data_IF_535315185015
#
_entry.id   IF_535315185015
#
_cell.length_a   1.000
_cell.length_b   1.000
_cell.length_c   1.000
_cell.angle_alpha   90.00
_cell.angle_beta   90.00
_cell.angle_gamma   90.00
#
_symmetry.space_group_name_H-M   'P 1'
#
loop_
_entity.id
_entity.type
_entity.pdbx_description
1 polymer ?
#
# COMPACT_ATOMS: atom_id res chain seq x y z
N UNK A 1 4.26 -13.19 -1.24
CA UNK A 1 3.82 -12.95 -0.01
C UNK A 1 3.17 -12.07 0.43
N UNK A 2 3.28 -10.99 0.08
CA UNK A 2 1.84 -10.02 0.48
C UNK A 2 2.36 -8.61 -0.59
N UNK A 3 1.42 -7.51 -0.90
CA UNK A 3 1.19 -6.80 -1.29
C UNK A 3 0.64 -5.28 -0.61
N UNK A 4 1.58 -4.66 -0.69
CA UNK A 4 1.40 -3.33 -0.07
C UNK A 4 0.94 -2.33 -1.31
N UNK A 5 -0.25 -1.09 -0.91
CA UNK A 5 -0.83 -0.49 -1.53
C UNK A 5 -1.06 1.21 -0.59
N UNK A 6 0.09 2.33 -1.05
CA UNK A 6 -0.04 3.46 -0.16
C UNK A 6 -0.44 4.59 -1.35
N UNK A 7 -1.19 5.31 -0.71
CA UNK A 7 -1.91 6.40 -0.73
C UNK A 7 -1.05 7.86 0.42
N UNK A 8 -0.19 7.98 0.01
CA UNK A 8 0.20 9.32 0.70
C UNK A 8 -0.03 10.43 0.39
N UNK A 9 -0.57 11.44 1.12
CA UNK A 9 -1.02 12.52 0.73
C UNK A 9 -0.33 14.21 1.64
N UNK A 10 0.80 14.76 1.19
CA UNK A 10 1.79 15.60 2.30
C UNK A 10 0.29 16.86 2.43
N UNK A 11 -0.73 17.52 1.44
CA UNK A 11 -1.34 18.06 2.04
C UNK A 11 -2.11 17.83 3.30
N UNK A 12 -2.96 18.38 4.14
CA UNK A 12 -4.07 18.52 4.48
C UNK A 12 -5.71 18.16 3.99
N UNK A 13 -6.45 18.69 4.62
CA UNK A 13 -8.07 19.00 4.38
C UNK A 13 -7.95 20.28 3.45
N UNK A 14 -6.83 21.12 3.98
CA UNK A 14 -7.19 22.49 3.26
C UNK A 14 -8.90 23.28 3.24
N UNK A 15 -9.29 23.71 2.58
CA UNK A 15 -10.65 24.60 2.14
C UNK A 15 -11.71 23.54 2.33
N UNK A 16 -11.60 21.90 2.41
CA UNK A 16 -12.06 20.91 2.48
C UNK A 16 -12.31 20.41 3.82
N UNK A 17 -12.32 20.89 4.70
CA UNK A 17 -12.94 20.31 6.24
C UNK A 17 -14.47 19.25 5.90
N UNK A 18 -15.06 20.61 5.96
CA UNK A 18 -16.62 20.09 6.10
C UNK A 18 -17.23 19.07 4.68
N UNK A 19 -16.55 18.68 3.68
CA UNK A 19 -16.55 18.01 2.97
C UNK A 19 -15.91 16.62 3.51
N UNK A 20 -14.82 16.34 4.37
CA UNK A 20 -14.01 15.58 4.55
C UNK A 20 -14.80 15.32 5.98
N UNK A 21 -15.33 15.82 6.82
CA UNK A 21 -15.93 15.41 7.46
C UNK A 21 -17.08 14.47 7.23
N UNK A 22 -17.78 14.17 6.15
CA UNK A 22 -18.46 13.57 6.04
C UNK A 22 -18.15 12.52 5.37
N UNK A 23 -17.11 11.94 4.52
CA UNK A 23 -16.29 11.22 4.21
C UNK A 23 -14.94 9.96 4.36
N UNK A 24 -14.17 11.11 5.17
CA UNK A 24 -13.01 10.25 5.89
C UNK A 24 -12.07 9.90 5.15
N UNK A 25 -10.69 9.77 5.67
CA UNK A 25 -9.76 8.44 4.68
C UNK A 25 -10.54 7.51 4.35
N UNK A 26 -11.24 6.75 5.08
CA UNK A 26 -11.97 5.25 4.02
C UNK A 26 -13.24 5.39 3.21
N UNK A 27 -14.02 6.34 3.12
CA UNK A 27 -14.85 6.57 2.32
C UNK A 27 -14.01 7.07 0.81
N UNK A 28 -13.25 7.86 0.91
CA UNK A 28 -12.77 9.09 0.06
C UNK A 28 -11.48 8.77 -0.83
N UNK A 29 -10.52 8.13 0.09
CA UNK A 29 -9.35 7.25 -0.18
C UNK A 29 -9.48 5.65 -0.19
N UNK A 30 -9.89 4.74 1.06
CA UNK A 30 -9.63 3.22 1.09
C UNK A 30 -10.88 3.08 -0.30
N UNK A 31 -11.92 3.08 -0.35
CA UNK A 31 -13.51 3.08 -0.51
C UNK A 31 -13.29 3.16 -2.10
N UNK A 32 -12.88 4.43 -2.68
CA UNK A 32 -12.86 4.96 -3.96
C UNK A 32 -11.53 4.41 -4.84
N UNK A 33 -9.96 5.14 -4.35
CA UNK A 33 -9.55 4.93 -5.04
C UNK A 33 -8.46 3.56 -4.98
N UNK A 34 -8.40 3.42 -3.58
CA UNK A 34 -7.19 2.30 -3.03
C UNK A 34 -8.32 0.50 -3.63
N UNK A 35 -8.86 0.41 -3.32
CA UNK A 35 -10.01 -0.42 -3.97
C UNK A 35 -9.54 -0.72 -5.64
N UNK A 36 -10.05 0.37 -6.03
CA UNK A 36 -9.79 0.36 -7.71
C UNK A 36 -8.44 0.03 -8.24
N UNK A 37 -7.35 0.53 -7.45
CA UNK A 37 -5.79 -0.50 -7.68
C UNK A 37 -5.92 -1.43 -7.11
N UNK A 38 -6.35 -1.72 -6.08
CA UNK A 38 -6.19 -3.30 -5.41
C UNK A 38 -7.11 -4.07 -6.11
N UNK A 39 -8.62 -3.55 -7.05
CA UNK A 39 -8.91 -4.85 -8.25
C UNK A 39 -8.50 -4.66 -9.27
N UNK A 40 -7.40 -3.70 -9.85
CA UNK A 40 -6.01 -3.97 -10.91
C UNK A 40 -5.49 -5.27 -10.66
N UNK A 41 -4.78 -5.11 -9.56
CA UNK A 41 -3.97 -6.04 -9.36
C UNK A 41 -4.21 -7.57 -8.53
N UNK A 42 -5.28 -7.54 -8.25
CA UNK A 42 -6.16 -8.65 -7.73
C UNK A 42 -6.51 -9.72 -8.88
N UNK A 43 -6.89 -9.13 -9.95
CA UNK A 43 -7.97 -9.24 -11.33
C UNK A 43 -7.59 -10.66 -11.92
N UNK A 44 -7.79 -11.13 -12.58
CA UNK A 44 -7.65 -12.32 -13.41
C UNK A 44 -7.10 -11.63 -15.08
N UNK A 45 -6.48 -12.16 -15.34
CA UNK A 45 -6.17 -11.88 -16.83
C UNK A 45 -7.40 -11.47 -18.22
N UNK A 46 -8.25 -10.50 -18.35
CA UNK A 46 -9.53 -10.58 -19.10
C UNK A 46 -8.97 -10.88 -20.24
N UNK A 47 -10.08 -11.93 -21.07
CA UNK A 47 -9.95 -12.44 -22.19
C UNK A 47 -9.62 -11.74 -23.43
N UNK A 48 -10.07 -10.44 -23.24
CA UNK A 48 -9.90 -9.18 -23.73
C UNK A 48 -9.74 -7.88 -23.74
N UNK A 49 -8.57 -7.00 -24.12
CA UNK A 49 -8.67 -5.87 -23.71
C UNK A 49 -9.90 -5.16 -24.28
N UNK A 50 -10.88 -4.88 -23.70
CA UNK A 50 -11.95 -4.30 -23.68
C UNK A 50 -12.31 -3.78 -22.08
N UNK A 51 -13.04 -3.07 -21.96
CA UNK A 51 -13.51 -2.09 -20.51
C UNK A 51 -14.50 -3.17 -19.82
N UNK A 52 -15.53 -3.46 -20.74
CA UNK A 52 -16.66 -4.85 -20.48
C UNK A 52 -15.80 -6.04 -19.61
N UNK A 53 -14.53 -6.51 -20.34
CA UNK A 53 -14.10 -7.49 -19.65
C UNK A 53 -13.54 -7.31 -18.38
N UNK A 54 -12.77 -6.03 -18.19
CA UNK A 54 -11.53 -5.34 -17.66
C UNK A 54 -12.82 -5.55 -16.50
N UNK A 55 -13.77 -4.77 -16.29
CA UNK A 55 -14.62 -4.43 -14.97
C UNK A 55 -15.46 -5.76 -14.91
N UNK A 56 -15.59 -7.01 -15.55
CA UNK A 56 -16.07 -8.07 -15.02
C UNK A 56 -15.20 -8.89 -14.07
N UNK A 57 -13.37 -8.76 -14.67
CA UNK A 57 -12.38 -9.68 -13.99
C UNK A 57 -12.08 -8.22 -12.04
N UNK A 58 -12.29 -7.24 -12.61
CA UNK A 58 -12.33 -6.23 -11.60
C UNK A 58 -13.19 -6.54 -10.52
N UNK A 59 -14.66 -6.42 -10.95
CA UNK A 59 -15.79 -7.27 -9.84
C UNK A 59 -15.59 -8.45 -9.34
N UNK A 60 -14.99 -9.74 -10.08
CA UNK A 60 -14.93 -10.79 -9.29
C UNK A 60 -13.58 -10.65 -8.55
N UNK A 61 -12.64 -9.93 -8.55
CA UNK A 61 -12.04 -9.79 -7.41
C UNK A 61 -12.36 -8.92 -6.01
N UNK A 62 -12.96 -7.77 -6.45
CA UNK A 62 -14.15 -7.02 -5.45
C UNK A 62 -14.89 -7.94 -4.61
N UNK A 63 -15.26 -8.96 -5.29
CA UNK A 63 -16.53 -9.81 -4.59
C UNK A 63 -15.78 -10.85 -3.71
N UNK A 64 -14.70 -11.37 -4.22
CA UNK A 64 -14.09 -12.49 -3.17
C UNK A 64 -13.12 -11.64 -2.52
N UNK A 65 -13.22 -10.21 -1.80
CA UNK A 65 -12.68 -9.96 -0.51
C UNK A 65 -13.41 -9.92 0.41
N UNK A 66 -12.75 -10.56 1.34
CA UNK A 66 -13.41 -11.11 2.75
C UNK A 66 -14.29 -9.86 3.09
N UNK A 67 -15.51 -10.28 3.90
CA UNK A 67 -16.15 -9.28 4.42
C UNK A 67 -16.00 -9.60 6.12
N UNK A 68 -15.36 -8.77 6.66
CA UNK A 68 -15.16 -8.37 8.48
C UNK A 68 -16.18 -8.42 8.87
N UNK A 69 -16.36 -8.97 10.04
CA UNK A 69 -16.84 -8.86 11.36
C UNK A 69 -17.12 -7.13 11.98
N UNK A 70 -17.77 -6.67 12.84
CA UNK A 70 -16.93 -5.33 13.41
C UNK A 70 -15.69 -5.84 14.34
N UNK A 71 -15.61 -7.14 14.79
CA UNK A 71 -14.54 -7.38 15.97
C UNK A 71 -13.22 -7.53 14.63
N UNK A 72 -13.37 -8.34 13.99
CA UNK A 72 -12.51 -8.69 12.99
C UNK A 72 -12.12 -7.37 12.57
N UNK A 73 -12.84 -6.24 12.08
CA UNK A 73 -12.82 -5.16 11.38
C UNK A 73 -12.07 -3.98 12.18
N UNK A 74 -12.35 -4.18 13.80
CA UNK A 74 -11.17 -3.58 14.57
C UNK A 74 -10.01 -4.08 14.81
N UNK A 75 -9.66 -5.31 14.33
CA UNK A 75 -8.35 -6.42 14.15
C UNK A 75 -7.72 -5.93 13.55
N UNK A 76 -8.43 -5.44 12.28
CA UNK A 76 -7.47 -5.92 11.12
C UNK A 76 -7.37 -4.17 10.53
N UNK A 77 -7.80 -3.36 10.56
CA UNK A 77 -7.98 -1.38 10.53
C UNK A 77 -7.43 -0.79 11.46
N UNK A 78 -7.19 0.66 11.50
CA UNK A 78 -6.25 1.10 12.43
C UNK A 78 -6.39 2.49 11.40
N UNK A 79 -7.16 4.07 12.58
CA UNK A 79 -8.07 4.85 12.33
C UNK A 79 -6.87 6.11 12.93
N UNK A 80 -6.67 7.29 12.05
CA UNK A 80 -5.93 8.22 12.93
C UNK A 80 -6.28 9.40 12.44
N UNK A 81 -6.00 10.39 13.03
CA UNK A 81 -6.29 12.01 12.57
C UNK A 81 -4.40 12.70 12.52
N UNK A 82 -4.27 13.41 11.94
CA UNK A 82 -2.96 14.12 11.88
C UNK A 82 -3.54 15.56 13.38
N UNK A 83 -2.43 15.37 13.92
CA UNK A 83 -2.05 16.29 14.90
C UNK A 83 -1.31 17.69 14.44
N UNK A 84 -1.83 18.98 15.43
CA UNK A 84 -0.57 19.93 14.78
C UNK A 84 0.81 19.52 15.28
N UNK A 85 1.32 20.03 14.22
CA UNK A 85 3.06 20.07 13.84
C UNK A 85 3.79 20.42 13.63
N UNK A 86 5.09 20.82 13.82
CA UNK A 86 6.35 21.31 12.42
C UNK A 86 6.54 20.42 11.69
N UNK A 87 6.86 20.82 10.47
CA UNK A 87 8.00 19.69 9.35
C UNK A 87 8.45 21.29 8.78
N UNK A 88 9.69 20.60 8.18
CA UNK A 88 10.48 21.97 7.25
C UNK A 88 10.54 23.14 7.39
N UNK A 89 10.37 23.46 8.99
CA UNK A 89 10.72 24.76 9.50
C UNK A 89 9.00 25.05 9.78
N UNK A 90 8.08 24.86 9.37
CA UNK A 90 6.60 25.61 8.98
C UNK A 90 5.77 24.79 9.76
N UNK A 91 5.03 25.57 10.42
CA UNK A 91 3.86 25.45 11.49
C UNK A 91 2.66 24.86 10.53
N UNK A 92 2.23 23.43 11.31
CA UNK A 92 0.96 22.90 10.28
C UNK A 92 -0.58 23.03 11.68
N UNK A 93 -1.82 22.90 11.41
CA UNK A 93 -2.82 23.03 11.83
C UNK A 93 -2.92 21.24 11.67
N UNK A 94 -3.48 20.53 13.32
CA UNK A 94 -4.19 19.63 13.17
C UNK A 94 -5.91 19.91 12.74
N UNK A 95 -5.98 18.20 12.32
CA UNK A 95 -6.81 18.68 11.81
C UNK A 95 -8.44 18.73 12.40
N UNK A 96 -8.61 19.05 13.97
CA UNK A 96 -9.53 19.46 14.65
C UNK A 96 -9.69 21.16 14.51
N UNK A 97 -8.24 21.57 14.35
CA UNK A 97 -7.87 23.32 14.17
C UNK A 97 -8.30 23.74 12.43
N UNK A 98 -8.83 22.66 11.69
CA UNK A 98 -9.00 23.02 10.58
C UNK A 98 -10.38 24.09 10.29
N UNK A 99 -10.37 24.80 9.27
CA UNK A 99 -11.55 25.55 9.23
C UNK A 99 -12.50 24.54 8.67
N UNK A 100 -13.77 24.80 8.93
CA UNK A 100 -15.30 23.73 9.28
C UNK A 100 -14.98 22.30 9.42
N UNK A 101 -14.36 22.00 10.24
CA UNK A 101 -14.18 20.69 11.11
C UNK A 101 -14.38 20.96 12.62
N UNK A 102 -14.97 19.84 12.81
CA UNK A 102 -15.69 20.06 14.21
C UNK A 102 -14.16 19.35 15.08
N UNK A 103 -14.78 20.34 16.51
CA UNK A 103 -13.19 20.54 17.53
C UNK A 103 -13.16 19.10 18.19
N UNK A 104 -14.45 18.61 18.24
CA UNK A 104 -14.39 17.25 18.67
C UNK A 104 -14.80 15.96 17.27
N UNK A 105 -14.42 16.55 16.46
CA UNK A 105 -14.52 15.25 15.38
C UNK A 105 -13.52 13.83 15.37
N UNK A 106 -14.27 13.01 15.23
CA UNK A 106 -13.85 11.74 15.09
C UNK A 106 -13.53 11.02 13.79
N UNK A 107 -13.59 12.18 12.64
CA UNK A 107 -13.39 11.55 11.31
C UNK A 107 -11.90 10.98 11.22
N UNK A 108 -11.35 10.25 10.67
CA UNK A 108 -10.39 9.67 10.26
C UNK A 108 -9.73 10.61 9.00
N UNK A 109 -8.25 10.98 9.11
CA UNK A 109 -7.54 11.60 7.83
C UNK A 109 -6.56 10.54 7.64
N UNK A 110 -6.11 9.77 8.60
CA UNK A 110 -5.43 8.19 7.98
C UNK A 110 -6.18 7.12 8.09
N UNK A 111 -6.03 6.03 7.05
CA UNK A 111 -6.52 4.64 7.59
C UNK A 111 -5.37 3.82 6.97
N UNK A 112 -5.47 2.64 7.63
CA UNK A 112 -4.54 1.53 7.32
C UNK A 112 -5.13 0.27 7.72
N UNK A 113 -5.14 -0.87 7.18
CA UNK A 113 -5.62 -2.24 7.26
C UNK A 113 -4.98 -3.05 5.93
N UNK A 114 -6.10 -4.43 6.71
CA UNK A 114 -5.22 -5.37 5.74
C UNK A 114 -6.77 -6.23 5.17
N UNK A 115 -6.42 -6.75 3.68
CA UNK A 115 -7.78 -6.98 3.27
C UNK A 115 -7.29 -8.53 2.90
N UNK A 116 -7.86 -9.66 3.06
CA UNK A 116 -7.72 -10.65 2.43
C UNK A 116 -8.44 -11.16 1.47
N UNK A 117 -8.03 -12.06 0.05
CA UNK A 117 -8.55 -12.54 -0.97
C UNK A 117 -9.20 -13.74 -0.77
N UNK A 118 -10.39 -13.90 -0.64
CA UNK A 118 -10.68 -15.66 -0.95
C UNK A 118 -10.75 -16.54 -1.99
N UNK A 119 -9.67 -15.95 -2.82
CA UNK A 119 -9.72 -16.95 -4.52
C UNK A 119 -8.53 -17.77 -4.58
N UNK A 120 -8.70 -18.61 -5.34
CA UNK A 120 -7.17 -19.88 -5.70
C UNK A 120 -5.76 -18.72 -5.38
N UNK A 121 -6.02 -17.78 -6.54
CA UNK A 121 -4.82 -16.97 -6.66
C UNK A 121 -3.78 -16.46 -5.90
N UNK A 122 -5.01 -15.67 -4.52
CA UNK A 122 -4.55 -14.95 -3.83
C UNK A 122 -4.90 -15.50 -2.00
N UNK A 123 -5.18 -16.75 -1.86
CA UNK A 123 -5.02 -17.85 -0.72
C UNK A 123 -3.86 -17.32 0.26
N UNK A 124 -4.23 -16.96 1.21
CA UNK A 124 -3.08 -16.82 2.14
C UNK A 124 -2.25 -15.24 2.12
N UNK A 125 -2.23 -14.95 0.81
CA UNK A 125 -1.72 -12.90 0.41
C UNK A 125 -2.29 -12.11 0.89
N UNK A 126 -2.15 -11.66 2.09
CA UNK A 126 -2.60 -10.54 2.80
C UNK A 126 -2.11 -9.22 1.79
N UNK A 127 -3.45 -8.29 1.26
CA UNK A 127 -3.23 -6.71 0.65
C UNK A 127 -3.04 -6.01 1.92
N UNK A 128 -2.09 -5.29 2.85
CA UNK A 128 -1.70 -4.06 3.45
C UNK A 128 -2.06 -2.72 2.33
N UNK A 129 -2.97 -2.12 3.20
CA UNK A 129 -3.39 -0.72 2.34
C UNK A 129 -2.93 0.02 3.53
N UNK A 130 -2.77 1.46 2.99
CA UNK A 130 -2.60 3.00 3.44
C UNK A 130 -3.01 4.05 2.75
N UNK A 131 -3.86 4.46 3.33
CA UNK A 131 -4.28 6.08 2.99
C UNK A 131 -4.11 6.75 4.15
N UNK A 132 -3.41 8.51 4.08
CA UNK A 132 -3.17 9.72 4.79
C UNK A 132 -3.06 10.80 4.17
N UNK A 133 -3.45 12.05 5.07
CA UNK A 133 -3.28 13.28 4.81
C UNK A 133 -2.06 13.76 5.75
N UNK A 134 -1.30 14.85 5.51
CA UNK A 134 0.07 15.18 6.16
C UNK A 134 0.74 14.05 6.53
N UNK A 135 0.66 13.27 5.45
CA UNK A 135 1.96 12.38 5.36
C UNK A 135 3.47 13.09 5.07
N UNK A 136 4.41 12.43 5.74
CA UNK A 136 5.62 12.62 5.35
C UNK A 136 6.59 12.52 3.93
N UNK A 137 5.43 11.83 3.31
CA UNK A 137 5.71 11.82 1.75
C UNK A 137 4.86 12.04 0.51
N UNK A 138 4.09 12.58 -0.38
CA UNK A 138 3.60 12.17 -1.31
C UNK A 138 3.55 11.15 -2.54
N UNK A 139 2.97 10.08 -2.61
CA UNK A 139 3.16 9.21 -3.29
C UNK A 139 2.08 8.33 -3.55
N UNK A 140 2.09 7.47 -4.48
CA UNK A 140 0.76 6.54 -4.63
C UNK A 140 1.79 5.18 -5.39
N UNK A 141 2.28 4.54 -4.58
CA UNK A 141 2.67 3.55 -4.86
C UNK A 141 1.99 1.83 -4.42
N UNK A 142 2.75 0.69 -4.99
CA UNK A 142 2.31 -0.51 -5.14
C UNK A 142 3.78 -1.17 -4.92
N UNK A 143 3.52 -2.40 -3.43
CA UNK A 143 4.92 -3.27 -3.33
C UNK A 143 4.21 -4.20 -3.63
N UNK A 144 4.54 -5.50 -4.48
CA UNK A 144 4.79 -6.62 -4.46
C UNK A 144 5.66 -7.81 -3.90
N UNK A 145 5.72 -7.76 -2.21
CA UNK A 145 6.91 -8.74 -2.46
C UNK A 145 6.35 -10.07 -2.21
N UNK A 146 7.91 -10.67 -3.12
CA UNK A 146 7.77 -11.91 -3.05
C UNK A 146 8.14 -13.15 -2.08
N UNK A 147 7.78 -14.08 -2.59
CA UNK A 147 7.86 -15.03 -1.33
C UNK A 147 9.43 -15.53 -1.57
N UNK A 148 10.11 -15.78 -0.55
CA UNK A 148 11.52 -16.50 -0.44
C UNK A 148 11.53 -17.71 -1.20
N UNK A 149 12.20 -17.59 -1.85
CA UNK A 149 12.64 -19.16 -2.59
C UNK A 149 13.38 -19.96 -1.47
N UNK A 150 12.45 -21.24 -1.38
CA UNK A 150 13.01 -22.06 -0.25
C UNK A 150 14.13 -23.17 -0.85
N UNK A 151 14.11 -22.82 -2.39
CA UNK A 151 15.13 -23.75 -2.28
C UNK A 151 16.49 -23.49 -3.50
N UNK A 152 16.86 -21.47 -3.34
CA UNK A 152 17.50 -21.25 -3.35
C UNK A 152 18.77 -21.70 -3.20
N UNK A 153 19.61 -22.43 -4.01
CA UNK A 153 20.90 -23.05 -3.67
C UNK A 153 22.12 -22.21 -3.03
N UNK A 154 21.80 -20.61 -2.87
CA UNK A 154 22.64 -19.98 -1.78
C UNK A 154 21.95 -19.45 -0.53
N UNK A 155 21.21 -20.19 -0.15
CA UNK A 155 20.31 -19.70 0.98
C UNK A 155 21.40 -20.21 2.43
N UNK A 156 21.99 -20.96 2.05
CA UNK A 156 23.49 -21.46 3.29
C UNK A 156 24.25 -20.49 3.77
N UNK A 157 24.69 -19.32 2.42
CA UNK A 157 25.67 -18.47 2.69
C UNK A 157 24.56 -17.08 2.86
N UNK A 158 23.67 -16.97 2.87
CA UNK A 158 22.76 -15.44 3.33
C UNK A 158 22.65 -15.67 4.81
N UNK A 159 22.78 -14.70 5.97
CA UNK A 159 22.79 -14.17 6.72
C UNK A 159 20.89 -14.16 6.54
N UNK A 160 20.45 -14.36 7.83
CA UNK A 160 19.01 -14.93 8.51
C UNK A 160 18.31 -13.76 7.34
N UNK A 161 18.50 -12.57 7.48
CA UNK A 161 18.14 -11.38 6.71
C UNK A 161 18.09 -11.29 4.96
N UNK A 162 17.76 -12.41 4.71
CA UNK A 162 17.70 -12.91 3.23
C UNK A 162 16.61 -11.54 2.59
N UNK A 163 16.96 -10.71 1.54
CA UNK A 163 16.08 -9.71 1.46
C UNK A 163 15.49 -10.18 0.00
N UNK A 164 14.01 -9.89 0.22
CA UNK A 164 13.05 -10.66 -0.76
C UNK A 164 12.88 -9.85 -1.83
N UNK A 165 12.83 -10.20 -2.68
CA UNK A 165 12.46 -9.87 -3.96
C UNK A 165 11.36 -8.58 -4.14
N UNK A 166 11.38 -7.32 -4.33
CA UNK A 166 10.00 -6.94 -4.49
C UNK A 166 10.26 -5.66 -5.80
N UNK A 167 9.05 -6.01 -6.62
CA UNK A 167 8.59 -5.05 -7.64
C UNK A 167 7.62 -3.58 -6.97
N UNK A 168 8.26 -2.85 -7.51
CA UNK A 168 7.11 -1.66 -7.10
C UNK A 168 6.66 -1.04 -8.03
N UNK A 169 5.55 -0.63 -8.52
CA UNK A 169 4.64 0.45 -8.73
C UNK A 169 4.45 1.72 -8.90
N UNK A 170 5.27 2.83 -9.44
CA UNK A 170 4.78 4.30 -8.92
C UNK A 170 4.12 4.51 -9.75
N UNK A 171 2.76 4.87 -9.51
CA UNK A 171 1.27 5.41 -9.73
C UNK A 171 1.72 7.08 -10.10
N UNK A 172 2.04 7.98 -8.60
CA UNK A 172 2.25 9.04 -8.95
C UNK A 172 3.57 9.26 -7.68
N UNK A 173 3.91 11.06 -7.77
CA UNK A 173 3.94 11.86 -8.73
C UNK A 173 5.20 11.21 -10.15
N UNK A 174 5.69 10.30 -9.54
CA UNK A 174 6.47 9.75 -10.76
C UNK A 174 5.96 8.03 -11.61
N UNK A 175 5.66 8.27 -12.75
CA UNK A 175 4.86 6.60 -13.28
C UNK A 175 6.42 6.36 -13.65
N UNK A 176 6.29 4.76 -12.87
CA UNK A 176 7.09 3.88 -13.28
C UNK A 176 6.83 2.35 -12.65
N UNK A 177 7.80 1.69 -12.76
CA UNK A 177 8.29 0.76 -11.79
C UNK A 177 9.75 0.10 -11.29
N UNK A 178 9.86 -0.35 -10.27
CA UNK A 178 11.49 -0.63 -9.88
C UNK A 178 11.62 -2.29 -9.54
N UNK A 179 12.37 -2.88 -9.63
CA UNK A 179 12.67 -4.01 -9.20
C UNK A 179 13.63 -4.70 -8.49
N UNK A 180 13.08 -4.59 -7.20
CA UNK A 180 14.75 -5.19 -6.33
C UNK A 180 14.92 -6.46 -6.37
N UNK A 181 15.57 -7.18 -6.67
CA UNK A 181 16.70 -8.32 -6.69
C UNK A 181 17.91 -8.37 -5.90
N UNK A 182 17.76 -9.56 -4.65
CA UNK A 182 19.01 -10.10 -4.18
C UNK A 182 19.39 -10.49 -4.70
N UNK A 183 20.82 -9.94 -5.05
CA UNK A 183 22.20 -10.57 -5.59
C UNK A 183 23.35 -10.60 -4.67
N UNK A 184 23.46 -11.94 -4.93
CA UNK A 184 24.65 -12.76 -4.03
C UNK A 184 26.13 -12.21 -4.36
N UNK A 185 26.66 -11.61 -3.86
CA UNK A 185 27.93 -11.13 -4.57
C UNK A 185 29.01 -11.73 -3.75
N UNK A 186 29.57 -12.88 -4.07
CA UNK A 186 31.00 -13.53 -3.54
C UNK A 186 32.03 -12.99 -3.59
N UNK A 187 32.87 -12.55 -2.70
CA UNK A 187 34.18 -11.53 -2.94
C UNK A 187 35.08 -12.51 -3.55
N UNK A 188 35.12 -13.82 -3.00
CA UNK A 188 36.03 -14.78 -3.37
C UNK A 188 36.64 -14.75 -4.90
N UNK A 189 35.88 -14.46 -5.80
CA UNK A 189 35.95 -14.83 -7.48
C UNK A 189 37.26 -13.54 -7.88
N UNK A 190 38.14 -12.40 -6.97
CA UNK A 190 38.88 -11.68 -7.32
C UNK A 190 40.22 -12.23 -6.77
N UNK A 191 40.45 -12.64 -6.04
CA UNK A 191 41.46 -12.73 -4.72
C UNK A 191 42.46 -14.12 -5.82
N UNK A 192 42.23 -14.81 -6.80
CA UNK A 192 42.70 -15.61 -7.21
C UNK A 192 43.71 -15.46 -8.43
N UNK A 193 43.39 -14.48 -8.91
CA UNK A 193 44.03 -13.94 -10.36
C UNK A 193 45.39 -13.39 -10.33
N UNK A 194 45.69 -12.91 -8.68
CA UNK A 194 47.32 -12.10 -8.70
C UNK A 194 48.50 -13.28 -8.20
N UNK A 195 48.06 -14.34 -8.67
CA UNK A 195 49.65 -15.88 -8.30
C UNK A 195 49.67 -16.67 -9.49
N UNK A 196 50.11 -15.54 -10.62
CA UNK A 196 51.15 -16.04 -12.18
C UNK A 196 52.35 -15.03 -11.89
#
# INVERSE_FOLDING_TARGET
DNVQITFAEFIGVEDRGGYYETSGALKDMIQNHVLQVLSLIAMEKPEKFDESYIVKEKVKALNAIRQYSSEEALENFVRGQYIAGRFDGEDYLGYREEDSVATDSRTETFAAGKFVIDNERWSGVPFYVRSGKRMTEKGTRINIVFKKDKDNLFAENCDDQSVQNVLTIYIQPTEGFSLSVCLLYTSDAADELDGV
#
